data_IF_814108624998
#
_entry.id   IF_814108624998
#
_cell.length_a   1.000
_cell.length_b   1.000
_cell.length_c   1.000
_cell.angle_alpha   90.00
_cell.angle_beta   90.00
_cell.angle_gamma   90.00
#
_symmetry.space_group_name_H-M   'P 1'
#
loop_
_entity.id
_entity.type
_entity.pdbx_description
1 polymer ?
#
# COMPACT_ATOMS: atom_id res chain seq x y z
N UNK A 1 7.10 -18.21 -5.74
CA UNK A 1 6.78 -17.28 -6.73
C UNK A 1 7.75 -16.04 -6.08
N UNK A 2 8.43 -15.47 -6.84
CA UNK A 2 9.43 -14.03 -5.63
C UNK A 2 8.62 -13.06 -6.61
N UNK A 3 8.07 -12.36 -5.58
CA UNK A 3 7.38 -10.77 -5.66
C UNK A 3 8.74 -10.07 -6.04
N UNK A 4 8.63 -10.21 -7.60
CA UNK A 4 10.48 -9.19 -7.16
C UNK A 4 9.88 -7.83 -8.06
N UNK A 5 8.64 -7.13 -8.19
CA UNK A 5 8.09 -5.90 -9.01
C UNK A 5 7.10 -5.56 -7.91
N UNK A 6 7.42 -4.54 -7.89
CA UNK A 6 6.20 -3.75 -7.26
C UNK A 6 4.45 -3.54 -7.55
N UNK A 7 3.50 -4.26 -7.19
CA UNK A 7 2.26 -4.09 -7.80
C UNK A 7 2.05 -3.01 -7.89
N UNK A 8 1.52 -2.21 -8.72
CA UNK A 8 1.36 -0.81 -9.14
C UNK A 8 -0.60 -0.92 -9.07
N UNK A 9 -0.79 0.10 -8.24
CA UNK A 9 -2.44 0.32 -8.07
C UNK A 9 -2.93 0.69 -9.29
N UNK A 10 -2.52 0.97 -10.56
CA UNK A 10 -3.38 0.85 -11.64
C UNK A 10 -3.38 -0.20 -12.85
N UNK A 11 -2.95 -1.13 -11.78
CA UNK A 11 -2.44 -2.69 -11.74
C UNK A 11 -4.65 -2.81 -11.69
N UNK A 12 -5.95 -3.35 -12.50
CA UNK A 12 -6.86 -3.66 -12.46
C UNK A 12 -6.91 -5.42 -11.55
N UNK A 13 -6.07 -5.55 -11.51
CA UNK A 13 -5.79 -6.75 -10.14
C UNK A 13 -5.25 -6.56 -9.24
N UNK A 14 -4.41 -5.47 -9.08
CA UNK A 14 -3.63 -4.98 -7.72
C UNK A 14 -4.10 -5.49 -6.70
N UNK A 15 -5.43 -5.54 -6.23
CA UNK A 15 -6.51 -6.11 -4.89
C UNK A 15 -5.85 -7.62 -5.03
N UNK A 16 -6.67 -7.93 -5.70
CA UNK A 16 -5.94 -9.50 -6.35
C UNK A 16 -4.64 -10.11 -5.68
N UNK A 17 -4.01 -9.79 -6.43
CA UNK A 17 -2.33 -9.65 -6.38
C UNK A 17 -1.84 -9.41 -4.96
N UNK A 18 -2.44 -8.69 -4.15
CA UNK A 18 -1.92 -8.24 -3.16
C UNK A 18 -2.22 -9.03 -2.36
N UNK A 19 -3.67 -9.81 -2.44
CA UNK A 19 -4.36 -10.84 -1.49
C UNK A 19 -3.62 -11.89 -1.67
N UNK A 20 -3.27 -12.73 -2.63
CA UNK A 20 -2.55 -13.43 -3.13
C UNK A 20 -1.01 -13.75 -2.12
N UNK A 21 -0.21 -12.57 -2.48
CA UNK A 21 0.94 -12.34 -1.81
C UNK A 21 1.10 -12.27 0.00
N UNK A 22 -0.40 -11.65 0.18
CA UNK A 22 -0.49 -12.17 1.41
C UNK A 22 -1.02 -13.11 1.88
N UNK A 23 -1.64 -13.86 1.84
CA UNK A 23 -1.36 -15.71 1.90
C UNK A 23 -0.57 -16.20 1.93
N UNK A 24 0.26 -15.95 0.62
CA UNK A 24 1.07 -16.40 0.56
C UNK A 24 2.40 -16.29 2.26
N UNK A 25 2.26 -15.43 2.20
CA UNK A 25 3.20 -14.19 3.73
C UNK A 25 2.28 -14.58 5.19
N UNK A 26 1.56 -15.13 5.19
CA UNK A 26 0.51 -15.62 6.04
C UNK A 26 1.30 -17.40 6.40
N UNK A 27 0.96 -17.89 5.36
CA UNK A 27 1.46 -18.95 5.61
C UNK A 27 2.35 -19.36 5.97
N UNK A 28 3.68 -18.70 4.84
CA UNK A 28 5.21 -18.78 5.40
C UNK A 28 5.06 -18.32 7.37
N UNK A 29 4.51 -17.44 7.52
CA UNK A 29 4.87 -17.05 9.03
C UNK A 29 4.06 -18.16 9.72
N UNK A 30 3.08 -18.70 9.22
CA UNK A 30 2.57 -19.89 10.11
C UNK A 30 3.35 -21.22 10.32
N UNK A 31 4.01 -21.63 9.27
CA UNK A 31 4.98 -22.77 8.95
C UNK A 31 6.55 -22.34 9.81
N UNK A 32 6.86 -21.12 9.64
CA UNK A 32 8.03 -20.74 10.08
C UNK A 32 7.79 -20.79 11.85
N UNK A 33 6.41 -20.09 12.26
CA UNK A 33 6.20 -19.94 13.70
C UNK A 33 6.25 -21.86 14.52
N UNK A 34 5.58 -22.80 13.20
CA UNK A 34 5.30 -24.18 14.20
C UNK A 34 6.67 -25.01 14.14
N UNK A 35 7.65 -24.81 12.96
CA UNK A 35 9.20 -25.57 12.79
C UNK A 35 10.03 -24.48 14.30
N UNK A 36 9.87 -23.71 14.46
CA UNK A 36 10.37 -22.98 15.47
C UNK A 36 9.86 -23.87 16.73
N UNK A 37 8.32 -23.98 16.72
CA UNK A 37 8.11 -24.68 18.31
C UNK A 37 8.10 -25.86 18.35
N UNK A 38 8.57 -26.89 17.47
CA UNK A 38 8.81 -27.99 17.03
C UNK A 38 10.58 -28.35 17.06
N UNK A 39 11.36 -27.36 16.93
CA UNK A 39 12.67 -27.83 17.01
C UNK A 39 13.16 -27.09 18.52
N UNK A 40 12.45 -26.15 18.76
CA UNK A 40 12.28 -26.06 20.55
C UNK A 40 11.73 -27.21 21.41
N UNK A 41 11.26 -28.15 21.02
CA UNK A 41 10.49 -29.13 21.52
C UNK A 41 11.57 -30.44 21.61
N UNK A 42 12.37 -30.26 20.11
CA UNK A 42 12.53 -31.62 19.55
C UNK A 42 14.29 -31.75 19.56
N UNK A 43 15.14 -30.33 20.03
CA UNK A 43 16.13 -29.77 19.07
C UNK A 43 16.89 -30.18 17.82
N UNK A 44 15.50 -30.76 16.96
CA UNK A 44 16.00 -31.13 15.39
C UNK A 44 14.49 -30.70 14.78
N UNK A 45 14.65 -30.80 13.61
CA UNK A 45 13.50 -29.96 12.12
C UNK A 45 12.86 -31.49 12.02
N UNK A 46 13.91 -32.73 12.31
CA UNK A 46 13.94 -34.12 12.22
C UNK A 46 12.09 -34.56 12.43
N UNK A 47 11.81 -35.27 11.45
CA UNK A 47 10.08 -35.89 11.84
C UNK A 47 9.31 -34.88 11.99
N UNK A 48 9.81 -33.38 11.39
CA UNK A 48 8.00 -32.50 11.40
C UNK A 48 7.52 -32.60 9.89
N UNK A 49 5.69 -32.80 10.84
CA UNK A 49 5.32 -32.73 9.62
C UNK A 49 5.28 -32.30 7.63
N UNK A 50 5.06 -32.86 6.63
CA UNK A 50 4.95 -32.33 5.74
C UNK A 50 6.65 -31.85 5.24
N UNK A 51 7.57 -32.06 6.53
CA UNK A 51 8.81 -31.75 5.29
C UNK A 51 9.75 -32.77 5.22
N UNK A 52 10.67 -32.69 4.09
CA UNK A 52 11.59 -33.74 3.91
C UNK A 52 12.54 -33.94 4.91
N UNK A 53 13.45 -35.12 4.91
CA UNK A 53 14.44 -35.05 6.15
C UNK A 53 15.47 -34.29 5.68
N UNK A 54 15.95 -33.99 4.02
CA UNK A 54 16.62 -33.11 3.68
C UNK A 54 16.63 -31.77 4.13
N UNK A 55 15.40 -31.13 3.76
CA UNK A 55 15.17 -29.67 4.50
C UNK A 55 15.20 -29.50 5.89
N UNK A 56 14.65 -30.89 6.63
CA UNK A 56 15.27 -30.52 8.20
C UNK A 56 16.41 -30.85 8.64
N UNK A 57 17.31 -31.38 7.63
CA UNK A 57 18.64 -31.16 7.76
C UNK A 57 19.53 -30.20 7.81
N UNK A 58 18.71 -29.61 6.86
CA UNK A 58 19.59 -28.46 5.94
C UNK A 58 19.22 -27.05 7.33
N UNK A 59 18.12 -27.00 8.08
CA UNK A 59 17.35 -26.29 8.68
C UNK A 59 18.14 -26.29 10.20
N UNK A 60 18.29 -27.59 10.58
CA UNK A 60 19.60 -28.31 11.54
C UNK A 60 20.40 -27.82 11.60
N UNK A 61 21.56 -27.66 10.56
CA UNK A 61 22.96 -27.25 10.04
C UNK A 61 22.69 -25.72 10.08
N UNK A 62 21.46 -25.03 9.35
CA UNK A 62 21.62 -23.53 9.73
C UNK A 62 21.52 -22.82 11.21
N UNK A 63 20.97 -23.76 12.52
CA UNK A 63 21.28 -23.56 13.95
C UNK A 63 22.17 -23.49 14.00
N UNK A 64 23.18 -25.15 13.91
CA UNK A 64 24.26 -25.45 14.04
C UNK A 64 25.34 -24.29 14.04
N UNK A 65 25.53 -24.04 12.75
CA UNK A 65 26.48 -23.11 12.50
C UNK A 65 26.04 -21.50 11.96
N UNK A 66 24.70 -21.45 12.99
CA UNK A 66 24.47 -19.89 13.35
C UNK A 66 25.49 -19.57 14.24
N UNK A 67 24.91 -18.52 14.75
CA UNK A 67 25.65 -17.70 15.89
C UNK A 67 24.74 -18.22 17.12
N UNK A 68 25.72 -18.00 18.21
CA UNK A 68 25.49 -18.83 19.79
C UNK A 68 24.01 -18.07 20.12
N UNK A 69 23.29 -16.84 19.73
CA UNK A 69 22.09 -16.79 19.98
C UNK A 69 21.11 -16.89 19.18
N UNK A 70 21.88 -17.43 17.77
CA UNK A 70 20.41 -18.07 16.74
C UNK A 70 20.15 -19.76 17.30
N UNK A 71 19.17 -19.64 17.91
CA UNK A 71 18.69 -20.91 18.68
C UNK A 71 17.29 -21.73 18.23
N UNK A 72 17.04 -21.04 17.14
CA UNK A 72 15.85 -21.47 16.23
C UNK A 72 16.28 -21.62 14.59
N UNK A 73 15.32 -22.57 13.85
CA UNK A 73 15.79 -22.51 12.96
C UNK A 73 15.41 -21.33 11.82
N UNK A 74 14.25 -20.17 12.24
CA UNK A 74 14.08 -19.36 11.72
C UNK A 74 14.09 -18.15 13.00
N UNK A 75 14.50 -17.51 12.61
CA UNK A 75 15.55 -16.34 13.31
C UNK A 75 14.15 -14.83 13.55
N UNK A 76 14.63 -14.58 14.83
CA UNK A 76 13.20 -13.65 15.26
C UNK A 76 13.16 -12.24 14.47
N UNK A 77 14.42 -12.02 13.46
CA UNK A 77 13.91 -10.67 12.42
C UNK A 77 13.46 -11.68 11.07
N UNK A 78 13.56 -12.63 10.90
CA UNK A 78 13.11 -13.26 9.45
C UNK A 78 11.35 -13.31 9.79
N UNK A 79 10.59 -13.63 10.73
CA UNK A 79 9.20 -13.71 11.65
C UNK A 79 9.13 -12.38 11.92
N UNK A 80 10.24 -11.14 12.01
CA UNK A 80 9.60 -9.90 12.29
C UNK A 80 9.16 -8.79 11.15
N UNK A 81 10.59 -9.14 10.05
CA UNK A 81 10.35 -8.98 8.64
C UNK A 81 8.92 -9.45 7.83
N UNK A 82 8.99 -10.26 7.89
CA UNK A 82 7.55 -10.90 7.85
C UNK A 82 6.16 -10.67 8.18
N UNK A 83 6.26 -10.65 9.15
CA UNK A 83 4.84 -9.67 10.11
C UNK A 83 4.77 -8.20 9.71
N UNK A 84 5.71 -7.30 9.31
CA UNK A 84 5.96 -6.42 8.77
C UNK A 84 5.07 -5.84 7.29
N UNK A 85 5.83 -6.91 6.67
CA UNK A 85 5.03 -7.57 5.26
C UNK A 85 3.74 -7.36 4.96
N UNK A 86 3.12 -8.50 5.90
CA UNK A 86 1.65 -8.66 6.28
C UNK A 86 1.26 -7.60 6.74
N UNK A 87 1.49 -6.93 7.34
CA UNK A 87 0.91 -5.63 7.91
C UNK A 87 0.52 -4.51 7.12
N UNK A 88 2.11 -4.46 6.43
CA UNK A 88 1.73 -3.92 5.02
C UNK A 88 0.82 -4.18 3.76
N UNK A 89 0.71 -5.02 3.89
CA UNK A 89 -0.38 -5.67 2.76
C UNK A 89 -1.73 -5.38 2.86
N UNK A 90 -1.92 -5.95 4.25
CA UNK A 90 -3.23 -5.21 4.77
C UNK A 90 -3.73 -4.02 4.59
N UNK A 91 -2.79 -3.05 4.84
CA UNK A 91 -2.98 -1.69 5.10
C UNK A 91 -2.98 -1.28 3.50
N UNK A 92 -2.60 -1.59 2.29
CA UNK A 92 -2.77 -1.26 1.28
C UNK A 92 -3.26 -1.97 0.49
N UNK A 93 -4.03 -3.28 1.04
CA UNK A 93 -5.35 -3.80 0.26
C UNK A 93 -6.31 -2.87 0.71
N UNK A 94 -6.70 -2.49 1.96
CA UNK A 94 -7.78 -1.86 3.00
C UNK A 94 -7.92 -0.58 1.90
N UNK A 95 -6.41 0.27 1.62
CA UNK A 95 -6.51 1.32 1.43
C UNK A 95 -7.19 1.64 -0.08
N UNK A 96 -6.58 0.39 -1.39
CA UNK A 96 -7.35 0.57 -2.47
C UNK A 96 -8.53 -0.43 -2.60
N UNK A 97 -9.36 -0.85 -1.48
CA UNK A 97 -10.70 -1.36 -1.84
C UNK A 97 -11.56 -0.16 -1.13
N UNK A 98 -11.49 0.52 -0.32
CA UNK A 98 -11.43 1.60 0.37
C UNK A 98 -11.92 3.34 -0.72
N UNK A 99 -11.32 2.87 -1.54
CA UNK A 99 -10.64 4.01 -2.46
C UNK A 99 -11.40 3.63 -3.99
N UNK A 100 -11.25 2.26 -4.04
CA UNK A 100 -12.74 1.57 -4.85
C UNK A 100 -14.13 2.10 -4.93
N UNK A 101 -14.44 1.67 -3.81
CA UNK A 101 -15.93 1.51 -3.30
C UNK A 101 -16.38 2.94 -3.06
N UNK A 102 -15.59 3.79 -2.55
CA UNK A 102 -15.80 5.31 -2.07
C UNK A 102 -15.93 6.45 -3.11
N UNK A 103 -14.54 6.05 -4.29
CA UNK A 103 -14.05 6.86 -5.45
C UNK A 103 -13.74 8.43 -4.42
N UNK A 104 -13.08 9.08 -5.39
CA UNK A 104 -13.11 10.50 -4.93
C UNK A 104 -13.85 11.18 -5.78
N UNK A 105 -13.98 12.47 -5.47
CA UNK A 105 -15.04 13.74 -6.47
C UNK A 105 -13.78 15.22 -6.49
N UNK A 106 -14.06 15.40 -7.52
CA UNK A 106 -13.42 16.67 -8.35
C UNK A 106 -14.05 18.13 -7.28
N UNK A 107 -13.98 19.21 -7.89
CA UNK A 107 -14.56 20.35 -7.82
C UNK A 107 -14.31 21.44 -8.47
N UNK A 108 -14.80 22.44 -8.63
CA UNK A 108 -14.52 24.00 -9.08
C UNK A 108 -13.73 24.66 -8.45
N UNK A 109 -12.61 25.37 -9.23
CA UNK A 109 -12.06 26.64 -8.08
C UNK A 109 -12.20 28.14 -9.18
N UNK A 110 -11.45 28.84 -8.59
CA UNK A 110 -11.29 29.70 -9.38
C UNK A 110 -10.42 29.81 -10.61
N UNK A 111 -10.88 30.19 -11.52
CA UNK A 111 -9.97 29.64 -13.16
C UNK A 111 -9.67 28.32 -13.65
N UNK A 112 -10.67 27.31 -12.97
CA UNK A 112 -10.68 26.04 -13.53
C UNK A 112 -11.50 24.60 -12.65
N UNK A 113 -11.02 23.98 -13.16
CA UNK A 113 -11.65 22.86 -11.59
C UNK A 113 -10.77 20.98 -12.24
N UNK A 114 -10.71 20.84 -10.92
CA UNK A 114 -10.35 19.50 -10.50
C UNK A 114 -11.53 18.62 -10.39
N UNK A 115 -10.80 17.43 -11.32
CA UNK A 115 -11.43 16.34 -12.09
C UNK A 115 -10.53 15.17 -11.47
N UNK A 116 -11.45 14.10 -10.85
CA UNK A 116 -10.80 13.12 -10.18
C UNK A 116 -11.31 11.72 -11.39
N UNK A 117 -10.40 11.89 -12.20
CA UNK A 117 -10.49 10.53 -13.11
C UNK A 117 -10.12 9.41 -12.55
N UNK A 118 -10.93 8.62 -12.33
CA UNK A 118 -10.56 7.07 -11.78
C UNK A 118 -10.32 6.15 -13.21
N UNK A 119 -11.10 6.60 -14.26
CA UNK A 119 -10.09 5.46 -15.18
C UNK A 119 -8.98 5.51 -15.74
N UNK A 120 -7.93 7.08 -15.34
CA UNK A 120 -6.79 7.15 -15.84
C UNK A 120 -5.81 6.74 -14.15
N UNK A 121 -6.83 6.80 -13.07
CA UNK A 121 -5.97 6.69 -11.80
C UNK A 121 -5.67 8.05 -11.74
N UNK A 122 -6.30 9.61 -12.47
CA UNK A 122 -5.63 10.68 -12.16
C UNK A 122 -6.13 11.55 -10.97
N UNK A 123 -5.90 12.39 -10.19
CA UNK A 123 -6.17 14.10 -9.92
C UNK A 123 -5.47 15.07 -10.73
N UNK A 124 -6.65 15.71 -11.91
CA UNK A 124 -6.30 16.05 -12.94
C UNK A 124 -6.84 17.73 -12.62
N UNK A 125 -6.08 18.65 -12.74
CA UNK A 125 -6.19 19.88 -12.53
C UNK A 125 -6.15 20.95 -13.91
N UNK A 126 -7.71 21.33 -14.35
CA UNK A 126 -7.53 21.87 -15.56
C UNK A 126 -7.95 23.63 -15.22
N UNK A 127 -7.01 24.15 -15.55
CA UNK A 127 -7.17 25.46 -15.66
C UNK A 127 -7.58 26.46 -17.17
N UNK A 128 -8.16 27.47 -17.15
CA UNK A 128 -9.58 28.52 -18.29
C UNK A 128 -8.41 28.73 -18.93
N UNK A 129 -7.41 29.32 -18.55
CA UNK A 129 -6.12 30.35 -19.03
C UNK A 129 -4.87 29.35 -18.34
N UNK A 130 -3.28 29.31 -18.84
CA UNK A 130 -2.11 29.22 -18.27
C UNK A 130 -2.09 29.77 -17.80
N UNK A 131 -1.66 29.09 -16.28
CA UNK A 131 -0.98 29.08 -14.75
C UNK A 131 0.20 30.38 -14.69
N UNK A 132 -0.09 31.02 -14.03
CA UNK A 132 1.23 32.03 -14.12
C UNK A 132 2.68 31.13 -13.23
N UNK A 133 3.73 31.38 -13.50
CA UNK A 133 4.98 30.89 -13.42
C UNK A 133 4.80 30.31 -11.68
N UNK A 134 4.62 30.82 -10.64
CA UNK A 134 3.79 31.13 -9.17
C UNK A 134 3.26 29.86 -9.05
N UNK A 135 2.19 30.58 -9.36
CA UNK A 135 1.15 28.76 -9.74
C UNK A 135 1.62 27.68 -9.99
N UNK A 136 2.44 27.58 -11.09
CA UNK A 136 3.19 25.98 -11.28
C UNK A 136 3.95 25.75 -10.82
N UNK A 137 5.18 26.79 -10.50
CA UNK A 137 5.68 26.12 -9.67
C UNK A 137 5.29 25.67 -7.98
N UNK A 138 4.26 26.44 -7.42
CA UNK A 138 3.14 25.65 -6.15
C UNK A 138 2.64 23.99 -6.61
N UNK A 139 2.08 24.20 -7.75
CA UNK A 139 1.75 23.00 -8.35
C UNK A 139 2.79 21.79 -8.36
N UNK A 140 3.96 21.93 -8.72
CA UNK A 140 5.36 21.41 -8.85
C UNK A 140 5.93 21.19 -8.26
N UNK A 141 6.24 21.73 -6.45
CA UNK A 141 6.06 21.27 -5.40
C UNK A 141 5.11 20.28 -4.65
N UNK A 142 4.16 20.61 -4.82
CA UNK A 142 3.15 19.88 -4.62
C UNK A 142 3.15 18.37 -4.92
N UNK A 143 3.94 18.24 -6.17
CA UNK A 143 3.80 16.61 -6.73
C UNK A 143 2.75 16.45 -8.07
N UNK A 144 2.72 17.88 -8.53
CA UNK A 144 1.37 18.16 -9.91
C UNK A 144 2.52 17.82 -10.80
N UNK A 145 2.45 17.11 -11.83
CA UNK A 145 3.23 17.33 -13.18
C UNK A 145 2.42 17.75 -14.67
N UNK A 146 2.78 18.56 -15.32
CA UNK A 146 1.71 18.47 -16.62
C UNK A 146 2.15 17.76 -17.91
N UNK A 147 0.73 17.32 -17.93
CA UNK A 147 0.47 16.46 -18.77
C UNK A 147 0.04 17.09 -20.00
N UNK A 148 0.85 17.19 -21.52
CA UNK A 148 0.15 17.65 -22.57
C UNK A 148 -0.53 17.23 -23.18
N UNK A 149 -0.75 15.91 -23.28
CA UNK A 149 -1.49 15.22 -23.89
C UNK A 149 -2.98 15.36 -23.60
N UNK A 150 -2.95 15.71 -22.07
CA UNK A 150 -4.42 15.94 -21.67
C UNK A 150 -4.80 17.29 -21.22
N UNK A 151 -4.12 18.00 -21.53
CA UNK A 151 -3.64 19.94 -21.11
C UNK A 151 -3.66 19.96 -19.52
N UNK A 152 -3.68 18.78 -19.06
CA UNK A 152 -3.80 19.18 -17.18
C UNK A 152 -2.47 19.20 -16.68
N UNK A 153 -2.56 19.77 -15.03
CA UNK A 153 -1.59 19.33 -14.03
C UNK A 153 -2.07 17.94 -13.17
N UNK A 154 -1.71 17.18 -13.32
CA UNK A 154 -2.02 15.57 -12.72
C UNK A 154 -0.93 14.95 -11.93
N UNK A 155 -1.63 14.14 -10.80
CA UNK A 155 -0.97 13.30 -10.05
C UNK A 155 -1.66 12.10 -9.83
N UNK A 156 -1.13 11.30 -9.33
CA UNK A 156 -1.87 9.99 -9.42
C UNK A 156 -3.43 10.26 -7.90
N UNK A 157 -4.30 9.38 -8.71
CA UNK A 157 -5.43 9.48 -7.54
C UNK A 157 -5.79 8.89 -6.49
N UNK A 158 -5.07 9.08 -5.23
CA UNK A 158 -5.19 8.72 -3.77
C UNK A 158 -5.53 9.72 -3.03
N UNK A 159 -6.21 9.38 -1.37
CA UNK A 159 -5.98 9.91 -0.54
C UNK A 159 -5.11 11.36 -0.57
N UNK A 160 -3.77 10.93 -0.94
CA UNK A 160 -2.38 11.86 -0.69
C UNK A 160 -2.16 12.94 -2.12
N UNK A 161 -3.15 12.71 -2.83
CA UNK A 161 -3.46 13.59 -3.98
C UNK A 161 -4.31 14.70 -3.40
N UNK A 162 -5.50 14.35 -2.73
CA UNK A 162 -6.73 15.23 -2.40
C UNK A 162 -5.75 15.91 -0.86
N UNK A 163 -5.16 15.51 -0.11
CA UNK A 163 -4.42 15.76 0.73
C UNK A 163 -3.42 16.85 0.30
N UNK A 164 -2.24 16.34 -0.63
CA UNK A 164 -1.49 17.63 -1.14
C UNK A 164 -2.59 19.20 -2.45
N UNK A 165 -3.76 18.66 -2.90
CA UNK A 165 -4.66 19.32 -3.18
C UNK A 165 -4.75 20.60 -2.26
N UNK A 166 -5.34 20.11 -0.98
CA UNK A 166 -5.75 21.07 -0.17
C UNK A 166 -4.26 21.95 0.89
N UNK A 167 -3.47 21.65 -0.10
CA UNK A 167 -2.32 22.55 0.30
C UNK A 167 -1.87 23.34 -0.73
N UNK A 168 -2.53 23.84 -1.87
CA UNK A 168 -2.41 24.42 -3.18
C UNK A 168 -3.41 25.42 -2.96
N UNK A 169 -3.22 26.42 -2.59
CA UNK A 169 -4.28 27.77 -2.72
C UNK A 169 -4.58 27.89 -3.83
N UNK A 170 -4.39 27.91 -5.08
CA UNK A 170 -4.33 28.32 -6.18
C UNK A 170 -5.96 27.23 -7.35
N UNK A 171 -5.79 26.47 -5.99
CA UNK A 171 -6.64 25.48 -6.52
C UNK A 171 -7.97 24.97 -5.59
N UNK A 172 -7.95 25.87 -4.79
CA UNK A 172 -8.95 26.04 -3.91
C UNK A 172 -10.16 26.27 -3.85
N UNK A 173 -11.20 24.86 -3.14
CA UNK A 173 -12.69 25.06 -3.60
C UNK A 173 -12.99 26.72 -3.56
N UNK A 174 -14.09 27.06 -4.35
CA UNK A 174 -14.80 28.14 -4.77
C UNK A 174 -15.49 28.81 -2.98
N UNK A 175 -15.81 27.58 -2.51
CA UNK A 175 -16.85 27.78 -1.22
C UNK A 175 -16.20 27.59 0.14
N UNK A 176 -14.31 27.63 -0.45
CA UNK A 176 -13.37 27.97 0.54
C UNK A 176 -13.12 26.99 1.42
N UNK A 177 -14.06 25.44 1.57
CA UNK A 177 -13.36 24.62 2.16
C UNK A 177 -12.31 23.71 1.63
N UNK A 178 -12.07 22.89 2.53
CA UNK A 178 -10.85 21.41 2.16
C UNK A 178 -11.02 21.00 0.88
N UNK A 179 -10.15 20.98 0.38
CA UNK A 179 -10.67 19.73 -1.00
C UNK A 179 -11.07 17.96 -0.40
N UNK A 180 -10.24 18.18 1.18
CA UNK A 180 -10.41 16.68 1.46
C UNK A 180 -11.81 16.49 2.66
N UNK A 181 -12.69 17.60 2.80
CA UNK A 181 -13.75 17.99 3.39
C UNK A 181 -14.70 17.43 2.71
N UNK A 182 -14.50 17.63 1.31
CA UNK A 182 -15.95 17.31 0.18
C UNK A 182 -15.48 15.84 -0.03
N UNK A 183 -14.24 15.13 0.31
CA UNK A 183 -14.16 13.97 -0.38
C UNK A 183 -15.63 12.99 0.31
N UNK A 184 -15.97 12.02 -0.32
CA UNK A 184 -17.30 11.34 0.46
C UNK A 184 -16.47 10.05 1.19
N UNK A 185 -17.21 10.22 2.85
CA UNK A 185 -16.55 9.32 3.51
C UNK A 185 -16.60 7.78 3.30
N UNK A 186 -16.38 7.02 3.89
CA UNK A 186 -16.22 5.43 3.77
C UNK A 186 -17.42 5.62 4.87
N UNK A 187 -18.52 4.19 4.42
CA UNK A 187 -19.49 4.34 5.64
C UNK A 187 -18.53 3.54 6.82
N UNK A 188 -19.28 4.17 8.14
CA UNK A 188 -18.92 3.78 9.05
C UNK A 188 -18.92 1.79 9.20
N UNK A 189 -18.74 1.55 8.76
CA UNK A 189 -18.86 -0.22 9.60
C UNK A 189 -19.64 -0.04 10.88
N UNK A 190 -20.37 -0.43 11.05
CA UNK A 190 -21.09 -0.29 12.77
C UNK A 190 -20.10 -1.25 13.97
N UNK A 191 -19.72 -0.62 14.90
CA UNK A 191 -18.68 -1.26 15.40
C UNK A 191 -19.50 -2.15 16.07
N UNK A 192 -18.90 -3.83 15.98
CA UNK A 192 -19.69 -4.58 16.93
C UNK A 192 -20.15 -4.57 17.99
N UNK A 193 -21.12 -4.14 18.22
CA UNK A 193 -21.93 -4.32 19.66
C UNK A 193 -21.17 -5.12 20.68
N UNK A 194 -20.61 -4.86 21.46
CA UNK A 194 -19.43 -5.35 22.58
C UNK A 194 -20.56 -6.37 23.39
#
# INVERSE_FOLDING_TARGET
MSYQNSIRSDDPQAIEKLAEKLNVCEQAQSHMKEINAYYRKHGTCQGFPEMTDDLAAKLDNKVANGYSWQKTPFFDYELTNNNAEIRRLKSRIKELTVNQEVGFVGWGFDGGEVVANSEDNRLQVFFEEKPDEQKRSVLKSNGFKWAPSVGAWQRQLNSNAIYAASRVDCIRPENGESPVKLQPKAPQKDAPER
#
